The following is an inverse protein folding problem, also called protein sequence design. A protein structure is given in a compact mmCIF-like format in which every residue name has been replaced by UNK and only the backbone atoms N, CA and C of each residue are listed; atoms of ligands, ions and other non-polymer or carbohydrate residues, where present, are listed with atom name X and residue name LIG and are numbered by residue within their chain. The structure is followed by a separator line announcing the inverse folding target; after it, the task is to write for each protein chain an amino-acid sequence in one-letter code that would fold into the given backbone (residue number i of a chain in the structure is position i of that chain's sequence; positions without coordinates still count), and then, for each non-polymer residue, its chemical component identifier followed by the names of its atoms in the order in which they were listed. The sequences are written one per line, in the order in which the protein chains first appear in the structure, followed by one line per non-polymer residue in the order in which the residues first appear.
data_IF_983445526780
#
_entry.id   IF_983445526780
#
_cell.length_a   1.000
_cell.length_b   1.000
_cell.length_c   1.000
_cell.angle_alpha   90.00
_cell.angle_beta   90.00
_cell.angle_gamma   90.00
#
_symmetry.space_group_name_H-M   'P 1'
#
loop_
_entity.id
_entity.type
_entity.pdbx_description
1 polymer ?
#
# COMPACT_ATOMS: atom_id res chain seq x y z
N UNK A 1 -21.69 -40.92 17.12
CA UNK A 1 -21.17 -39.68 17.08
C UNK A 1 -19.84 -39.08 16.03
N UNK A 2 -19.37 -39.94 15.30
CA UNK A 2 -17.93 -40.17 15.02
C UNK A 2 -18.17 -39.24 13.08
N UNK A 3 -19.21 -40.40 12.37
CA UNK A 3 -19.78 -39.02 11.70
C UNK A 3 -19.84 -37.51 11.29
N UNK A 4 -20.43 -36.92 12.62
CA UNK A 4 -20.25 -35.05 12.62
C UNK A 4 -18.61 -34.44 13.10
N UNK A 5 -18.19 -35.74 13.40
CA UNK A 5 -16.57 -34.76 13.30
C UNK A 5 -15.43 -35.28 11.88
N UNK A 6 -16.08 -36.00 11.12
CA UNK A 6 -15.49 -36.04 10.03
C UNK A 6 -15.94 -35.06 8.66
N UNK A 7 -17.67 -34.41 9.12
CA UNK A 7 -17.85 -33.47 8.04
C UNK A 7 -17.81 -32.23 8.51
N UNK A 8 -17.28 -31.99 9.74
CA UNK A 8 -16.44 -30.92 10.90
C UNK A 8 -14.98 -30.55 10.08
N UNK A 9 -14.03 -31.69 10.06
CA UNK A 9 -13.17 -31.91 9.56
C UNK A 9 -12.97 -31.44 8.07
N UNK A 10 -13.98 -31.92 7.07
CA UNK A 10 -13.85 -32.10 5.49
C UNK A 10 -14.58 -30.47 5.56
N UNK A 11 -15.29 -29.99 6.07
CA UNK A 11 -15.42 -28.77 5.83
C UNK A 11 -14.38 -27.53 6.49
N UNK A 12 -13.91 -28.15 7.14
CA UNK A 12 -13.13 -26.88 7.79
C UNK A 12 -11.52 -27.17 6.47
N UNK A 13 -11.30 -28.30 5.76
CA UNK A 13 -10.23 -28.48 4.64
C UNK A 13 -10.65 -27.54 3.66
N UNK A 14 -12.32 -27.72 3.11
CA UNK A 14 -12.70 -26.97 2.13
C UNK A 14 -12.70 -25.10 2.30
N UNK A 15 -12.76 -25.13 4.06
CA UNK A 15 -12.80 -23.73 3.45
C UNK A 15 -10.99 -22.92 3.86
N UNK A 16 -10.67 -23.80 4.32
CA UNK A 16 -8.58 -23.37 3.66
C UNK A 16 -8.83 -23.78 2.43
N UNK A 17 -8.89 -24.63 1.80
CA UNK A 17 -8.34 -24.44 0.38
C UNK A 17 -8.74 -23.69 -0.30
N UNK A 18 -10.29 -22.95 0.08
CA UNK A 18 -11.30 -21.93 -1.00
C UNK A 18 -10.06 -20.34 -0.72
N UNK A 19 -10.02 -20.70 0.63
CA UNK A 19 -9.13 -19.14 1.75
C UNK A 19 -7.07 -19.23 0.71
N UNK A 20 -6.80 -20.35 0.29
CA UNK A 20 -5.73 -20.48 -0.49
C UNK A 20 -5.72 -19.61 -1.87
N UNK A 21 -7.06 -20.93 -2.27
CA UNK A 21 -6.98 -20.07 -4.15
C UNK A 21 -7.48 -19.00 -3.95
N UNK A 22 -8.27 -18.06 -2.88
CA UNK A 22 -8.74 -16.73 -3.03
C UNK A 22 -7.46 -16.11 -2.66
N UNK A 23 -6.46 -16.33 -1.86
CA UNK A 23 -5.13 -15.35 -1.52
C UNK A 23 -4.29 -15.56 -2.82
N UNK A 24 -4.47 -16.45 -3.71
CA UNK A 24 -3.71 -16.54 -5.01
C UNK A 24 -4.04 -15.91 -5.78
N UNK A 25 -5.71 -15.88 -6.44
CA UNK A 25 -5.94 -14.65 -7.24
C UNK A 25 -6.19 -13.15 -6.73
N UNK A 26 -6.31 -12.42 -5.34
CA UNK A 26 -5.88 -11.52 -4.61
C UNK A 26 -4.60 -11.10 -5.09
N UNK A 27 -3.63 -11.92 -4.75
CA UNK A 27 -2.12 -11.65 -4.96
C UNK A 27 -2.13 -11.30 -6.47
N UNK A 28 -2.29 -11.97 -7.31
CA UNK A 28 -2.41 -11.62 -9.17
C UNK A 28 -2.78 -10.27 -9.01
N UNK A 29 -3.87 -9.85 -8.69
CA UNK A 29 -4.81 -8.63 -9.25
C UNK A 29 -3.95 -7.08 -8.36
N UNK A 30 -3.68 -7.49 -7.23
CA UNK A 30 -2.65 -6.16 -6.31
C UNK A 30 -1.68 -5.85 -7.43
N UNK A 31 -0.90 -6.82 -8.41
CA UNK A 31 0.18 -6.15 -9.09
C UNK A 31 0.37 -5.84 -10.28
N UNK A 32 -0.79 -5.27 -10.68
CA UNK A 32 -1.13 -4.16 -11.81
C UNK A 32 -0.27 -2.39 -11.88
N UNK A 33 0.82 -2.80 -11.19
CA UNK A 33 1.72 -1.53 -12.03
C UNK A 33 2.57 -1.82 -12.71
N UNK A 34 2.55 -0.49 -13.86
CA UNK A 34 3.79 -1.08 -14.53
C UNK A 34 4.99 -0.92 -14.70
N UNK A 35 5.55 -1.68 -15.59
CA UNK A 35 7.46 -1.51 -15.32
C UNK A 35 7.81 -0.21 -14.65
N UNK A 36 8.59 -0.25 -14.28
CA UNK A 36 9.19 1.04 -13.63
C UNK A 36 10.23 1.81 -15.06
N UNK A 37 9.81 2.81 -15.56
CA UNK A 37 11.17 3.58 -16.78
C UNK A 37 11.86 4.78 -16.04
N UNK A 38 11.79 4.45 -14.84
CA UNK A 38 12.65 5.80 -14.02
C UNK A 38 13.20 4.95 -12.92
N UNK A 39 14.36 5.56 -12.17
CA UNK A 39 15.04 5.38 -10.81
C UNK A 39 14.20 5.41 -9.67
N UNK A 40 13.19 7.16 -9.84
CA UNK A 40 12.54 7.28 -8.59
C UNK A 40 11.40 5.69 -9.41
N UNK A 41 10.98 5.41 -9.92
CA UNK A 41 9.84 4.97 -10.22
C UNK A 41 10.05 3.56 -9.19
N UNK A 42 11.38 3.17 -9.54
CA UNK A 42 12.02 2.00 -9.13
C UNK A 42 11.67 1.65 -7.60
N UNK A 43 12.06 2.52 -6.73
CA UNK A 43 12.18 2.97 -5.48
C UNK A 43 10.56 2.65 -5.10
N UNK A 44 9.52 4.06 -6.10
CA UNK A 44 8.65 3.58 -6.10
C UNK A 44 7.74 2.14 -5.41
N UNK A 45 8.44 1.74 -6.98
CA UNK A 45 7.75 0.25 -6.53
C UNK A 45 8.04 -0.84 -5.16
N UNK A 46 9.40 -0.57 -4.90
CA UNK A 46 9.75 -1.49 -3.34
C UNK A 46 9.03 -0.77 -2.63
N UNK A 47 8.97 0.52 -2.54
CA UNK A 47 8.37 0.86 -1.00
C UNK A 47 6.57 0.24 -0.98
N UNK A 48 5.96 0.38 -2.05
CA UNK A 48 4.61 -0.22 -2.47
C UNK A 48 4.69 -1.76 -2.11
N UNK A 49 5.56 -2.64 -2.68
CA UNK A 49 5.41 -4.12 -2.07
C UNK A 49 5.92 -4.53 -0.74
N UNK A 50 6.67 -3.43 -0.05
CA UNK A 50 7.18 -3.46 1.33
C UNK A 50 6.06 -2.90 2.37
N UNK A 51 5.25 -2.33 2.00
CA UNK A 51 3.89 -1.65 2.42
C UNK A 51 2.81 -2.57 2.45
N UNK A 52 2.67 -3.47 1.37
CA UNK A 52 1.62 -4.57 0.57
C UNK A 52 1.79 -5.89 1.83
N UNK A 53 3.05 -6.20 1.89
CA UNK A 53 3.89 -7.42 2.80
C UNK A 53 3.37 -7.06 4.33
N UNK A 54 3.25 -5.51 4.67
CA UNK A 54 3.87 -5.22 6.28
C UNK A 54 1.76 -5.21 6.78
N UNK A 55 1.22 -4.96 5.47
CA UNK A 55 -0.59 -5.22 5.87
C UNK A 55 -0.30 -6.61 5.75
N UNK A 56 -0.08 -7.63 4.95
CA UNK A 56 -0.38 -8.76 5.07
C UNK A 56 0.15 -9.67 6.35
N UNK A 57 1.25 -8.92 6.89
CA UNK A 57 1.80 -9.45 8.08
C UNK A 57 1.03 -9.49 8.93
N UNK A 58 0.64 -8.09 9.46
CA UNK A 58 -0.41 -7.41 10.41
C UNK A 58 -1.95 -8.18 10.23
N UNK A 59 -2.06 -8.27 9.20
CA UNK A 59 -3.50 -9.55 9.20
C UNK A 59 -3.56 -10.45 9.85
N UNK A 60 -2.39 -10.93 9.27
CA UNK A 60 -2.37 -12.55 9.31
C UNK A 60 -1.79 -12.58 10.97
N UNK A 61 -1.37 -11.88 11.95
CA UNK A 61 -1.02 -11.35 13.32
C UNK A 61 -2.32 -11.11 14.17
N UNK A 62 -3.31 -10.62 13.66
CA UNK A 62 -4.43 -10.34 14.21
C UNK A 62 -5.34 -11.49 14.60
N UNK A 63 -5.47 -12.17 12.79
CA UNK A 63 -5.93 -13.14 12.75
C UNK A 63 -5.71 -14.91 13.68
N UNK A 64 -4.45 -14.37 13.19
CA UNK A 64 -3.77 -15.51 14.31
C UNK A 64 -4.01 -15.09 15.91
N UNK A 65 -3.59 -14.02 16.24
CA UNK A 65 -4.29 -14.02 17.62
C UNK A 65 -5.41 -14.05 18.16
N UNK A 66 -6.54 -14.23 17.60
CA UNK A 66 -7.79 -14.46 17.17
C UNK A 66 -7.88 -15.68 17.56
N UNK A 67 -7.68 -16.44 16.48
CA UNK A 67 -7.53 -17.83 16.89
C UNK A 67 -7.42 -18.60 18.03
N UNK A 68 -5.44 -18.04 18.61
CA UNK A 68 -4.97 -18.64 19.62
C UNK A 68 -5.90 -18.44 20.78
N UNK A 69 -6.82 -17.41 21.12
CA UNK A 69 -7.52 -17.16 21.82
C UNK A 69 -9.23 -18.37 21.82
N UNK A 70 -9.30 -18.61 20.83
CA UNK A 70 -10.41 -19.22 20.48
C UNK A 70 -9.32 -20.96 20.70
N UNK A 71 -8.78 -21.22 20.37
CA UNK A 71 -8.11 -22.64 20.69
C UNK A 71 -7.74 -22.56 22.62
N UNK A 72 -7.07 -22.00 22.83
CA UNK A 72 -6.41 -21.85 24.45
C UNK A 72 -7.77 -21.60 25.61
N UNK A 73 -8.81 -20.98 24.80
CA UNK A 73 -10.31 -20.73 26.06
C UNK A 73 -11.58 -22.09 25.38
N UNK A 74 -11.10 -23.00 24.92
CA UNK A 74 -11.68 -24.30 24.59
C UNK A 74 -11.22 -25.21 25.87
N UNK A 75 -12.26 -24.99 26.34
CA UNK A 75 -13.35 -26.15 27.71
C UNK A 75 -12.57 -27.31 28.04
N UNK A 76 -11.29 -27.56 28.51
CA UNK A 76 -11.25 -28.54 29.00
C UNK A 76 -10.22 -28.48 30.36
N UNK A 77 -9.72 -27.59 31.41
CA UNK A 77 -9.23 -27.50 32.44
C UNK A 77 -9.89 -26.35 33.69
N UNK A 78 -10.74 -27.34 34.03
CA UNK A 78 -11.17 -26.24 35.26
C UNK A 78 -10.73 -25.35 35.79
N UNK A 79 -10.87 -24.00 35.18
CA UNK A 79 -10.00 -23.03 35.49
C UNK A 79 -11.02 -22.57 37.03
N UNK A 80 -10.33 -22.32 38.02
CA UNK A 80 -10.64 -21.90 38.94
C UNK A 80 -10.36 -19.86 38.72
N UNK A 81 -11.43 -19.45 38.66
CA UNK A 81 -11.21 -17.80 37.90
C UNK A 81 -10.38 -17.11 39.32
N UNK A 82 -9.30 -16.98 38.00
CA UNK A 82 -8.28 -15.74 38.49
C UNK A 82 -8.55 -14.38 38.22
N UNK A 83 -8.78 -13.70 39.11
CA UNK A 83 -8.83 -12.08 39.14
C UNK A 83 -7.28 -11.55 38.28
N UNK A 84 -7.46 -12.15 36.99
CA UNK A 84 -6.50 -11.35 36.22
C UNK A 84 -7.03 -10.20 35.43
N UNK A 85 -6.34 -9.11 35.85
CA UNK A 85 -7.48 -7.70 34.76
C UNK A 85 -6.50 -7.93 33.61
N UNK A 86 -6.74 -7.42 32.91
CA UNK A 86 -6.45 -7.76 31.26
C UNK A 86 -4.99 -7.73 30.78
N UNK A 87 -4.73 -8.18 29.48
CA UNK A 87 -3.25 -8.65 29.37
C UNK A 87 -2.94 -7.49 28.75
N UNK A 88 -2.53 -6.78 29.87
CA UNK A 88 -1.87 -5.36 29.69
C UNK A 88 -0.77 -5.82 28.45
N UNK A 89 0.39 -6.40 29.03
CA UNK A 89 1.24 -7.08 28.38
C UNK A 89 1.31 -7.12 27.48
N UNK A 90 0.24 -7.95 26.76
CA UNK A 90 0.06 -8.41 25.61
C UNK A 90 -0.37 -7.01 24.27
N UNK A 91 -1.25 -6.48 25.25
CA UNK A 91 -2.24 -5.17 24.58
C UNK A 91 -0.83 -4.30 24.11
N UNK A 92 -0.04 -4.33 25.15
CA UNK A 92 1.35 -3.20 24.69
C UNK A 92 2.06 -4.19 23.89
N UNK A 93 2.41 -4.95 23.79
CA UNK A 93 3.31 -5.61 22.82
C UNK A 93 2.93 -5.89 21.33
N UNK A 94 1.31 -5.65 21.06
CA UNK A 94 0.76 -5.97 19.92
C UNK A 94 0.67 -4.74 19.17
N UNK A 95 1.00 -3.59 19.51
CA UNK A 95 0.51 -2.53 19.62
C UNK A 95 2.07 -1.48 18.85
N UNK A 96 2.91 -1.53 20.11
CA UNK A 96 4.26 -1.71 20.12
C UNK A 96 4.93 -1.82 18.68
N UNK A 97 4.84 -3.06 19.03
CA UNK A 97 5.50 -4.39 17.37
C UNK A 97 5.32 -3.41 16.05
N UNK A 98 4.00 -3.17 15.73
CA UNK A 98 3.19 -2.63 14.53
C UNK A 98 3.92 -1.14 14.36
N UNK A 99 3.77 -0.22 15.56
CA UNK A 99 4.66 1.05 15.42
C UNK A 99 5.82 1.33 15.22
N UNK A 100 6.66 0.38 15.82
CA UNK A 100 8.02 0.14 15.48
C UNK A 100 8.49 0.20 13.99
N UNK A 101 7.88 -0.54 13.32
CA UNK A 101 8.16 -1.42 12.06
C UNK A 101 7.57 -0.37 11.02
N UNK A 102 6.72 0.75 11.39
CA UNK A 102 6.61 1.87 10.31
C UNK A 102 6.88 2.56 10.74
N UNK A 103 7.48 3.25 12.04
CA UNK A 103 8.80 4.11 12.15
C UNK A 103 10.33 3.72 11.37
N UNK A 104 10.58 2.93 11.32
CA UNK A 104 11.56 2.12 10.63
C UNK A 104 11.08 2.28 8.91
N UNK A 105 10.24 2.08 8.52
CA UNK A 105 9.51 1.88 7.11
C UNK A 105 9.70 3.81 6.67
N UNK A 106 9.30 4.64 7.38
CA UNK A 106 9.67 5.98 7.39
C UNK A 106 10.85 6.71 6.38
N UNK A 107 12.06 6.69 7.42
CA UNK A 107 13.35 6.52 6.64
C UNK A 107 13.28 6.48 4.95
N UNK A 108 13.40 5.35 4.48
CA UNK A 108 13.51 4.78 2.60
C UNK A 108 12.20 5.69 2.71
N UNK A 109 11.05 5.89 2.91
CA UNK A 109 10.00 6.55 2.41
C UNK A 109 10.68 7.85 2.33
N UNK A 110 10.35 8.53 3.06
CA UNK A 110 11.27 10.35 3.01
C UNK A 110 12.04 10.46 1.86
N UNK A 111 13.03 9.54 2.26
CA UNK A 111 14.26 9.62 1.06
C UNK A 111 14.19 10.05 -0.69
N UNK A 112 12.64 8.89 -0.97
CA UNK A 112 12.15 9.07 -2.46
C UNK A 112 11.41 10.32 -2.71
N UNK A 113 10.79 10.55 -1.52
CA UNK A 113 10.15 11.42 -1.64
C UNK A 113 10.47 13.18 -2.01
N UNK A 114 11.83 13.36 -1.00
CA UNK A 114 12.56 14.26 -1.39
C UNK A 114 13.63 14.33 -2.77
N UNK A 115 13.36 13.07 -3.33
CA UNK A 115 13.84 12.74 -4.40
C UNK A 115 13.03 12.98 -5.90
N UNK A 116 11.68 12.73 -5.35
CA UNK A 116 10.63 13.23 -6.45
C UNK A 116 10.92 14.60 -6.84
N UNK A 117 10.58 15.43 -5.12
CA UNK A 117 10.72 17.08 -5.74
C UNK A 117 11.92 17.63 -5.64
N UNK A 118 13.34 17.12 -5.93
CA UNK A 118 14.18 18.12 -6.53
C UNK A 118 14.21 18.29 -8.14
N UNK A 119 13.88 19.39 -8.26
CA UNK A 119 14.07 19.45 -9.74
C UNK A 119 14.74 20.69 -9.95
N UNK A 120 15.64 20.50 -9.23
CA UNK A 120 17.03 21.90 -9.10
C UNK A 120 18.18 21.62 -10.50
N UNK A 121 18.07 20.47 -11.06
CA UNK A 121 18.97 20.15 -12.02
C UNK A 121 18.24 19.58 -13.27
N UNK A 122 17.42 20.00 -13.65
CA UNK A 122 16.46 19.68 -14.88
C UNK A 122 17.69 20.17 -15.85
N UNK A 123 18.26 18.96 -17.01
CA UNK A 123 18.56 19.10 -18.08
C UNK A 123 17.29 19.46 -19.20
N UNK A 124 16.57 19.58 -19.11
CA UNK A 124 15.14 19.85 -20.05
C UNK A 124 13.85 20.54 -19.53
N UNK A 125 13.86 21.25 -19.59
CA UNK A 125 12.51 22.37 -19.27
C UNK A 125 11.39 21.79 -20.03
N UNK A 126 10.19 20.90 -20.15
CA UNK A 126 9.27 21.09 -20.99
C UNK A 126 7.75 22.02 -20.21
N UNK A 127 7.32 23.04 -21.03
CA UNK A 127 6.25 23.65 -20.38
C UNK A 127 4.88 23.16 -21.46
N UNK A 128 3.86 22.71 -20.63
CA UNK A 128 2.47 21.69 -21.52
C UNK A 128 1.95 22.75 -21.65
N UNK A 129 1.29 23.32 -22.02
CA UNK A 129 -0.03 24.06 -22.46
C UNK A 129 -0.86 23.47 -22.68
N UNK A 130 -1.80 23.36 -21.81
CA UNK A 130 -3.24 22.71 -22.50
C UNK A 130 -3.71 23.72 -23.46
N UNK A 131 -4.17 22.93 -24.92
CA UNK A 131 -4.64 23.85 -26.04
C UNK A 131 -5.79 24.73 -25.86
N UNK A 132 -6.11 24.82 -25.07
CA UNK A 132 -7.68 25.85 -24.51
C UNK A 132 -7.58 26.74 -23.99
N UNK A 133 -6.49 27.24 -23.20
CA UNK A 133 -6.38 28.07 -22.50
C UNK A 133 -6.48 29.39 -23.23
N UNK A 134 -7.07 30.20 -23.72
CA UNK A 134 -7.17 31.62 -24.63
C UNK A 134 -6.45 32.50 -23.32
N UNK A 135 -5.41 32.73 -23.75
CA UNK A 135 -4.87 33.72 -23.03
C UNK A 135 -4.94 35.51 -22.71
N UNK A 136 -5.48 35.91 -21.65
CA UNK A 136 -4.99 36.74 -21.45
C UNK A 136 -3.42 37.38 -21.13
N UNK A 137 -3.16 38.69 -21.72
CA UNK A 137 -2.14 39.24 -22.22
C UNK A 137 -0.79 38.91 -20.98
N UNK A 138 0.08 38.24 -20.98
CA UNK A 138 1.48 37.83 -20.06
C UNK A 138 1.83 39.72 -20.78
N UNK A 139 1.99 40.10 -19.58
CA UNK A 139 2.68 40.72 -19.27
C UNK A 139 4.33 40.22 -19.46
N UNK A 140 4.85 41.46 -20.70
CA UNK A 140 6.67 41.16 -20.80
C UNK A 140 6.68 40.43 -22.20
N UNK A 141 5.60 39.98 -22.90
CA UNK A 141 5.48 39.42 -24.11
C UNK A 141 6.48 40.58 -25.38
N UNK A 142 7.20 40.67 -25.39
CA UNK A 142 8.62 41.03 -26.21
C UNK A 142 7.67 40.59 -27.60
N UNK A 143 7.06 42.03 -28.83
CA UNK A 143 6.40 41.27 -29.92
C UNK A 143 8.03 41.74 -30.80
N UNK A 144 8.20 40.44 -31.39
CA UNK A 144 8.90 39.86 -32.85
C UNK A 144 7.90 40.59 -34.15
N UNK A 145 8.78 41.06 -34.49
CA UNK A 145 8.40 41.75 -35.55
C UNK A 145 7.22 40.86 -36.64
N UNK A 146 6.46 42.01 -36.66
CA UNK A 146 4.97 41.42 -37.23
C UNK A 146 5.61 40.86 -38.50
N UNK A 147 4.90 39.53 -38.46
CA UNK A 147 4.22 38.93 -39.93
C UNK A 147 4.39 39.80 -41.19
N UNK A 148 4.75 40.45 -41.75
CA UNK A 148 4.38 41.08 -42.66
C UNK A 148 3.53 40.42 -44.02
N UNK A 149 2.42 41.46 -44.10
CA UNK A 149 1.02 40.71 -44.79
C UNK A 149 1.27 40.09 -46.34
N UNK A 150 1.51 38.92 -46.28
CA UNK A 150 1.72 38.29 -47.39
C UNK A 150 0.05 38.35 -47.94
N UNK A 151 -0.32 39.26 -48.70
CA UNK A 151 -1.83 39.06 -49.01
C UNK A 151 -2.02 40.37 -50.21
N UNK A 152 -1.66 39.55 -51.03
CA UNK A 152 -2.33 40.33 -52.47
C UNK A 152 -2.46 41.65 -53.05
N UNK A 153 -1.99 42.84 -54.21
CA UNK A 153 -1.61 41.66 -55.56
C UNK A 153 -3.03 42.44 -56.39
N UNK A 154 -3.40 43.56 -56.45
CA UNK A 154 -3.66 44.35 -57.18
C UNK A 154 -3.93 45.77 -56.74
#
# INVERSE_FOLDING_TARGET
MNKMNAICSRAGQVLTGLGLCAVSTLAAAVNDLPISATKIAEDQRWLHYSLLVLCMVTFVGVFGFMFWSVLMHRKAKGAKAANFHESTTVEIIWTIVPFIIVIGMAFPATKVVVAMKDTSSADLTIKAQQEGAVAGPVPGAVRGPAQRDVSTGR
#
